data_IF_818468496950
#
_entry.id   IF_818468496950
#
_cell.length_a   1.000
_cell.length_b   1.000
_cell.length_c   1.000
_cell.angle_alpha   90.00
_cell.angle_beta   90.00
_cell.angle_gamma   90.00
#
_symmetry.space_group_name_H-M   'P 1'
#
loop_
_entity.id
_entity.type
_entity.pdbx_description
1 polymer ?
#
# COMPACT_ATOMS: atom_id res chain seq x y z
N UNK A 1 -6.35 -7.29 12.16
CA UNK A 1 -6.20 -6.11 11.13
C UNK A 1 -5.96 -6.72 9.58
N UNK A 2 -7.32 -5.72 8.88
CA UNK A 2 -7.52 -6.74 7.48
C UNK A 2 -6.62 -5.85 6.55
N UNK A 3 -6.60 -4.17 6.43
CA UNK A 3 -5.60 -3.89 5.70
C UNK A 3 -4.74 -2.36 6.22
N UNK A 4 -3.75 -1.63 5.80
CA UNK A 4 -3.12 -0.49 6.59
C UNK A 4 -3.02 0.33 5.09
N UNK A 5 -3.07 1.61 5.41
CA UNK A 5 -2.67 2.25 4.78
C UNK A 5 -0.91 3.33 5.35
N UNK A 6 0.02 2.54 4.23
CA UNK A 6 1.17 3.09 4.31
C UNK A 6 1.43 4.99 3.61
N UNK A 7 2.06 5.40 4.44
CA UNK A 7 2.89 6.96 4.45
C UNK A 7 3.81 6.54 3.65
N UNK A 8 4.52 6.67 2.57
CA UNK A 8 5.66 6.58 2.19
C UNK A 8 6.33 8.33 1.75
N UNK A 9 7.44 8.43 1.70
CA UNK A 9 8.42 9.39 1.58
C UNK A 9 7.92 9.69 -0.01
N UNK A 10 8.35 10.36 -0.49
CA UNK A 10 8.79 11.56 -1.59
C UNK A 10 7.73 11.29 -2.89
N UNK A 11 7.92 10.11 -3.62
CA UNK A 11 7.16 9.55 -4.70
C UNK A 11 6.49 7.98 -4.69
N UNK A 12 7.35 7.59 -3.37
CA UNK A 12 6.48 6.24 -2.77
C UNK A 12 7.37 4.92 -2.10
N UNK A 13 8.52 5.89 -1.66
CA UNK A 13 9.67 5.14 -1.01
C UNK A 13 9.51 4.48 0.67
N UNK A 14 10.45 3.72 0.55
CA UNK A 14 10.47 3.40 2.09
C UNK A 14 12.08 3.19 2.35
N UNK A 15 12.90 3.26 3.48
CA UNK A 15 13.70 2.62 3.71
C UNK A 15 14.01 1.50 3.30
N UNK A 16 15.17 1.67 1.75
CA UNK A 16 15.22 0.26 1.63
C UNK A 16 16.53 -0.54 1.97
N UNK A 17 16.98 0.18 3.04
CA UNK A 17 18.19 -0.10 3.66
C UNK A 17 18.11 -1.38 5.12
N UNK A 18 16.69 -1.57 5.23
CA UNK A 18 16.33 -2.36 6.35
C UNK A 18 15.50 -3.71 6.46
N UNK A 19 16.00 -4.79 6.17
CA UNK A 19 15.48 -5.88 5.54
C UNK A 19 14.45 -5.98 6.18
N UNK A 20 14.34 -6.03 7.76
CA UNK A 20 13.47 -6.77 8.39
C UNK A 20 12.03 -5.68 8.29
N UNK A 21 11.94 -4.66 7.99
CA UNK A 21 11.14 -4.12 7.31
C UNK A 21 10.51 -4.32 5.70
N UNK A 22 10.90 -4.88 5.55
CA UNK A 22 10.77 -5.59 4.01
C UNK A 22 10.22 -7.26 4.12
N UNK A 23 10.66 -7.86 5.16
CA UNK A 23 10.16 -8.74 5.68
C UNK A 23 8.82 -9.37 6.66
N UNK A 24 8.70 -8.05 7.40
CA UNK A 24 7.48 -7.51 8.04
C UNK A 24 6.18 -7.18 6.80
N UNK A 25 6.31 -6.42 6.04
CA UNK A 25 5.63 -6.05 4.83
C UNK A 25 5.17 -7.28 4.01
N UNK A 26 6.23 -8.14 3.92
CA UNK A 26 5.81 -9.31 3.13
C UNK A 26 5.01 -10.58 3.57
N UNK A 27 5.25 -10.66 5.22
CA UNK A 27 4.70 -11.40 6.03
C UNK A 27 3.11 -10.80 6.36
N UNK A 28 2.94 -9.63 6.49
CA UNK A 28 1.70 -9.27 6.36
C UNK A 28 0.90 -9.46 4.90
N UNK A 29 1.36 -9.21 4.07
CA UNK A 29 0.70 -9.77 2.72
C UNK A 29 0.13 -10.58 2.49
N UNK A 30 1.21 -12.01 2.85
CA UNK A 30 0.86 -13.41 3.00
C UNK A 30 -0.07 -13.92 3.87
N UNK A 31 -0.74 -12.72 4.99
CA UNK A 31 -1.50 -13.34 5.51
C UNK A 31 -2.62 -12.83 5.30
N UNK A 32 -2.79 -12.26 3.99
CA UNK A 32 -3.85 -11.64 3.40
C UNK A 32 -3.88 -10.20 3.77
N UNK A 33 -3.46 -9.30 4.41
CA UNK A 33 -3.35 -7.75 4.54
C UNK A 33 -3.68 -6.88 3.15
N UNK A 34 -4.35 -6.13 2.96
CA UNK A 34 -4.09 -5.43 1.96
C UNK A 34 -3.11 -3.96 2.35
N UNK A 35 -1.92 -3.97 2.20
CA UNK A 35 -1.34 -2.49 2.50
C UNK A 35 -1.18 -1.85 0.79
N UNK A 36 -1.90 -0.46 0.95
CA UNK A 36 -2.12 0.86 -0.15
C UNK A 36 -1.01 1.43 0.49
N UNK A 37 -0.55 1.81 -0.53
CA UNK A 37 0.92 3.12 -0.60
C UNK A 37 0.14 4.43 -0.78
N UNK A 38 0.42 5.16 0.02
CA UNK A 38 0.07 6.74 -0.20
C UNK A 38 1.23 7.71 0.01
N UNK A 39 1.25 8.70 -0.48
CA UNK A 39 2.51 9.65 -0.06
C UNK A 39 2.01 10.63 1.20
N UNK A 40 3.05 10.54 1.80
CA UNK A 40 3.08 11.73 2.84
C UNK A 40 2.89 13.07 2.50
N UNK A 41 3.41 12.97 1.59
CA UNK A 41 3.75 14.87 0.93
C UNK A 41 1.98 15.02 0.33
N UNK A 42 1.65 16.75 0.72
CA UNK A 42 0.50 16.94 0.70
C UNK A 42 -0.46 17.23 -0.68
N UNK A 43 0.81 16.92 -1.69
CA UNK A 43 0.50 16.82 -3.44
C UNK A 43 1.89 16.19 -3.76
N UNK A 44 0.96 15.28 -4.81
CA UNK A 44 1.96 14.28 -5.38
C UNK A 44 1.43 12.99 -5.84
N UNK A 45 2.01 12.32 -6.93
CA UNK A 45 0.85 10.70 -6.95
C UNK A 45 2.20 9.90 -6.57
N UNK A 46 2.34 8.73 -6.25
CA UNK A 46 2.90 7.11 -6.09
C UNK A 46 3.33 7.04 -6.95
N UNK A 47 4.54 7.05 -7.23
CA UNK A 47 5.01 7.07 -9.16
C UNK A 47 5.64 5.11 -8.61
N UNK A 48 5.44 4.20 -9.64
CA UNK A 48 6.01 2.96 -10.02
C UNK A 48 7.31 2.92 -10.57
N UNK A 49 7.70 4.31 -11.35
CA UNK A 49 8.71 4.86 -12.16
C UNK A 49 10.26 4.45 -11.43
N UNK A 50 10.52 4.88 -9.94
CA UNK A 50 11.53 4.82 -9.31
C UNK A 50 11.88 3.28 -8.84
N UNK A 51 12.50 2.95 -8.87
CA UNK A 51 13.05 1.33 -8.32
C UNK A 51 12.82 0.92 -6.76
N UNK A 52 11.91 2.09 -6.02
CA UNK A 52 11.63 1.98 -4.39
C UNK A 52 9.97 1.70 -4.85
N UNK A 53 9.45 2.14 -5.38
CA UNK A 53 8.06 1.94 -5.75
C UNK A 53 8.11 0.57 -6.50
N UNK A 54 8.90 0.46 -7.61
CA UNK A 54 8.86 -0.83 -7.95
C UNK A 54 9.18 -1.96 -6.96
N UNK A 55 9.60 -2.03 -6.19
CA UNK A 55 10.39 -2.66 -5.11
C UNK A 55 9.00 -2.69 -4.27
N UNK A 56 8.13 -2.31 -3.91
CA UNK A 56 6.74 -2.50 -3.23
C UNK A 56 5.92 -2.93 -3.82
N UNK A 57 5.75 -2.57 -5.17
CA UNK A 57 5.18 -3.31 -6.27
C UNK A 57 5.12 -4.78 -5.99
N UNK A 58 6.36 -4.93 -6.06
CA UNK A 58 7.02 -6.53 -5.96
C UNK A 58 6.80 -7.42 -4.92
N UNK A 59 6.23 -6.76 -4.05
CA UNK A 59 5.68 -7.12 -3.04
C UNK A 59 4.48 -7.64 -2.54
N UNK A 60 3.52 -7.08 -3.39
CA UNK A 60 2.20 -6.62 -3.48
C UNK A 60 1.36 -5.62 -2.67
N UNK A 61 2.39 -4.59 -3.20
CA UNK A 61 1.94 -3.48 -2.18
C UNK A 61 0.89 -2.75 -3.38
N UNK A 62 -0.14 -1.94 -3.02
CA UNK A 62 -0.81 -1.60 -3.89
C UNK A 62 -0.68 -0.27 -3.65
N UNK A 63 -0.40 0.65 -5.13
CA UNK A 63 -0.10 1.93 -5.48
C UNK A 63 -1.22 2.69 -4.82
N UNK A 64 -1.76 3.71 -4.09
CA UNK A 64 -2.34 4.28 -4.21
C UNK A 64 -2.56 5.85 -4.62
N UNK A 65 -2.22 5.92 -5.79
CA UNK A 65 -2.08 6.84 -6.98
C UNK A 65 -1.84 8.39 -5.71
N UNK A 66 -2.54 9.35 -6.52
CA UNK A 66 -2.85 10.38 -6.01
C UNK A 66 -4.05 10.70 -4.72
N UNK A 67 -4.38 9.40 -4.32
CA UNK A 67 -5.27 9.60 -3.38
C UNK A 67 -4.64 10.18 -1.78
N UNK A 68 -5.43 11.05 -1.27
CA UNK A 68 -5.28 11.21 -0.07
C UNK A 68 -5.26 10.71 0.77
N UNK A 69 -4.34 10.48 2.17
CA UNK A 69 -4.49 9.68 3.28
C UNK A 69 -6.07 9.12 4.05
N UNK A 70 -6.60 10.44 3.72
CA UNK A 70 -8.20 10.31 3.88
C UNK A 70 -9.13 9.29 3.48
N UNK A 71 -8.61 9.59 1.32
CA UNK A 71 -9.49 8.66 0.52
C UNK A 71 -8.96 7.55 0.46
N UNK A 72 -8.09 7.09 0.86
CA UNK A 72 -7.57 5.99 0.87
C UNK A 72 -7.71 5.08 2.23
N UNK A 73 -7.91 5.79 3.62
CA UNK A 73 -8.40 5.01 4.32
C UNK A 73 -9.92 4.79 4.28
N UNK A 74 -10.59 5.27 3.81
CA UNK A 74 -12.28 5.39 3.53
C UNK A 74 -12.28 4.35 2.34
N UNK A 75 -11.48 4.50 1.36
CA UNK A 75 -11.46 3.47 0.44
C UNK A 75 -11.63 1.94 0.88
N UNK A 76 -10.43 2.11 1.94
CA UNK A 76 -9.20 0.99 2.25
C UNK A 76 -10.99 0.12 3.09
N UNK A 77 -11.11 0.87 4.04
CA UNK A 77 -12.44 0.68 4.85
C UNK A 77 -13.81 0.04 4.22
N UNK A 78 -14.17 1.10 3.12
CA UNK A 78 -15.34 0.58 2.40
C UNK A 78 -15.07 -1.14 1.51
N UNK A 79 -13.66 -1.04 0.92
CA UNK A 79 -13.24 -2.43 0.39
C UNK A 79 -13.42 -3.02 1.05
N UNK A 80 -12.89 -3.62 2.38
CA UNK A 80 -13.03 -4.48 3.24
C UNK A 80 -14.13 -4.48 4.03
N UNK A 81 -15.24 -4.08 4.38
CA UNK A 81 -16.53 -4.69 4.90
C UNK A 81 -17.60 -5.03 3.86
N UNK A 82 -16.82 -5.55 2.47
CA UNK A 82 -17.79 -6.24 1.50
C UNK A 82 -17.48 -8.24 1.48
N UNK A 83 -18.25 -8.42 2.48
CA UNK A 83 -17.75 -9.49 2.96
C UNK A 83 -17.84 -10.51 1.80
N UNK A 84 -18.49 -10.07 0.94
CA UNK A 84 -19.34 -11.22 -0.29
C UNK A 84 -17.76 -11.30 -1.77
N UNK A 85 -16.71 -10.65 -1.03
CA UNK A 85 -15.47 -9.92 -1.93
C UNK A 85 -14.47 -10.87 -1.44
N UNK A 86 -13.71 -11.99 -2.41
CA UNK A 86 -12.90 -12.65 -2.52
C UNK A 86 -11.40 -11.00 -2.40
N UNK A 87 -10.53 -12.16 -1.50
CA UNK A 87 -9.44 -11.19 -1.29
C UNK A 87 -8.66 -10.46 -2.96
N UNK A 88 -8.78 -10.87 -3.87
CA UNK A 88 -8.45 -10.54 -5.51
C UNK A 88 -9.52 -9.47 -5.99
N UNK A 89 -10.46 -9.66 -5.79
CA UNK A 89 -11.56 -8.56 -5.97
C UNK A 89 -11.12 -7.64 -5.08
N UNK A 90 -11.34 -7.65 -3.84
CA UNK A 90 -10.65 -6.56 -2.97
C UNK A 90 -9.06 -6.00 -3.40
N UNK A 91 -8.21 -6.20 -3.71
CA UNK A 91 -7.46 -5.61 -4.65
C UNK A 91 -7.12 -4.74 -5.89
N UNK A 92 -8.04 -5.15 -6.46
CA UNK A 92 -8.98 -4.17 -7.51
C UNK A 92 -9.48 -2.75 -7.46
#
# INVERSE_FOLDING_TARGET
>A
MQGVVLQSYGTGNIPSNRPELKEEIKSAIDRGVIVLNCLQCLRGTVSSTYATGKFLLDLGVIPGADMTPEAALAKLAYVLSKDEWNLDKKKK
#
